data_IF_324144576727
#
_entry.id   IF_324144576727
#
_cell.length_a   1.000
_cell.length_b   1.000
_cell.length_c   1.000
_cell.angle_alpha   90.00
_cell.angle_beta   90.00
_cell.angle_gamma   90.00
#
_symmetry.space_group_name_H-M   'P 1'
#
loop_
_entity.id
_entity.type
_entity.pdbx_description
1 polymer ?
#
# COMPACT_ATOMS: atom_id res chain seq x y z
N UNK A 1 38.79 13.03 26.33
CA UNK A 1 37.54 12.94 24.98
C UNK A 1 37.68 11.81 24.67
N UNK A 2 36.63 10.88 25.23
CA UNK A 2 36.64 9.46 24.46
C UNK A 2 36.99 9.75 22.69
N UNK A 3 37.78 8.62 22.27
CA UNK A 3 37.98 8.88 20.53
C UNK A 3 36.22 8.51 19.97
N UNK A 4 36.48 10.00 18.78
CA UNK A 4 35.18 9.42 18.26
C UNK A 4 34.79 7.84 17.83
N UNK A 5 33.91 7.20 17.67
CA UNK A 5 33.36 6.26 17.58
C UNK A 5 33.64 5.89 15.85
N UNK A 6 34.62 5.13 15.73
CA UNK A 6 34.87 4.82 14.30
C UNK A 6 33.35 4.16 13.63
N UNK A 7 32.55 3.82 14.38
CA UNK A 7 30.99 3.30 13.40
C UNK A 7 30.30 4.01 13.13
N UNK A 8 30.24 5.49 13.67
CA UNK A 8 29.17 6.57 13.50
C UNK A 8 29.31 7.08 11.99
N UNK A 9 30.56 7.09 11.44
CA UNK A 9 30.02 7.51 10.22
C UNK A 9 29.25 6.87 9.11
N UNK A 10 28.76 5.70 9.25
CA UNK A 10 28.46 4.28 8.77
C UNK A 10 26.78 4.29 9.15
N UNK A 11 26.63 5.54 10.38
CA UNK A 11 25.01 5.68 10.42
C UNK A 11 24.54 6.20 8.86
N UNK A 12 25.15 7.00 8.13
CA UNK A 12 24.62 7.68 7.20
C UNK A 12 24.17 7.02 6.02
N UNK A 13 24.62 5.35 5.92
CA UNK A 13 24.29 4.61 5.14
C UNK A 13 23.01 3.67 5.03
N UNK A 14 22.54 3.96 6.63
CA UNK A 14 21.20 2.89 7.33
C UNK A 14 20.72 3.43 8.66
N UNK A 15 18.96 3.40 7.85
CA UNK A 15 18.26 3.62 9.10
C UNK A 15 17.93 2.42 10.64
N UNK A 16 19.55 1.28 10.23
CA UNK A 16 19.47 1.05 11.30
C UNK A 16 19.69 1.45 12.22
N UNK A 17 19.80 1.19 13.53
CA UNK A 17 19.89 1.22 14.67
C UNK A 17 21.22 0.70 15.74
N UNK A 18 22.19 1.16 14.57
CA UNK A 18 23.92 0.58 14.68
C UNK A 18 24.73 1.91 15.18
N UNK A 19 25.98 1.81 15.54
CA UNK A 19 26.93 2.43 16.25
C UNK A 19 26.38 3.46 17.90
N UNK A 20 25.55 2.61 18.49
CA UNK A 20 24.41 3.21 19.69
C UNK A 20 25.29 3.15 20.69
N UNK A 21 26.93 2.73 20.98
CA UNK A 21 27.77 2.43 21.82
C UNK A 21 27.10 1.47 23.28
N UNK A 22 27.66 1.23 24.38
CA UNK A 22 27.61 0.47 25.63
C UNK A 22 27.54 1.16 26.49
N UNK A 23 26.63 0.50 27.53
CA UNK A 23 27.12 0.60 29.15
C UNK A 23 27.74 -0.88 29.61
N UNK A 24 28.46 -0.81 29.83
CA UNK A 24 29.15 -2.56 30.09
C UNK A 24 28.31 -3.58 29.08
N UNK A 25 27.20 -4.54 29.71
CA UNK A 25 27.07 -4.84 28.45
C UNK A 25 25.64 -4.58 27.95
N UNK A 26 25.22 -3.70 28.21
CA UNK A 26 23.90 -3.53 27.62
C UNK A 26 23.50 -1.89 27.06
N UNK A 27 22.93 -1.30 26.77
CA UNK A 27 22.22 -0.18 25.94
C UNK A 27 22.48 0.99 26.64
N UNK A 28 22.70 2.19 26.24
CA UNK A 28 23.70 3.50 26.89
C UNK A 28 21.70 3.69 27.40
N UNK A 29 21.32 4.32 28.67
CA UNK A 29 20.08 4.72 28.75
C UNK A 29 19.17 5.36 27.80
N UNK A 30 19.86 6.57 27.15
CA UNK A 30 19.48 7.24 25.61
C UNK A 30 18.90 6.85 24.99
N UNK A 31 19.61 5.54 24.54
CA UNK A 31 19.01 4.38 23.10
C UNK A 31 18.01 3.74 23.72
N UNK A 32 18.04 3.49 25.60
CA UNK A 32 16.18 2.78 25.67
C UNK A 32 15.15 3.09 25.31
N UNK A 33 15.44 4.85 26.05
CA UNK A 33 14.43 5.88 25.87
C UNK A 33 13.84 5.95 24.86
N UNK A 34 14.72 6.13 23.59
CA UNK A 34 14.78 5.94 22.12
C UNK A 34 13.97 5.02 21.86
N UNK A 35 14.42 4.05 21.81
CA UNK A 35 13.87 2.79 22.02
C UNK A 35 12.39 2.87 22.75
N UNK A 36 12.01 3.25 23.68
CA UNK A 36 10.66 3.34 24.58
C UNK A 36 9.59 4.17 23.38
N UNK A 37 10.53 5.40 23.40
CA UNK A 37 9.85 6.29 22.67
C UNK A 37 9.03 5.62 21.50
N UNK A 38 9.95 5.29 20.53
CA UNK A 38 9.44 4.33 18.80
C UNK A 38 8.75 3.49 19.04
N UNK A 39 8.67 2.80 20.40
CA UNK A 39 7.72 1.49 20.66
C UNK A 39 6.46 2.16 21.30
N UNK A 40 6.40 3.06 21.64
CA UNK A 40 5.08 3.94 22.14
C UNK A 40 4.59 4.68 20.92
N UNK A 41 5.16 5.06 19.99
CA UNK A 41 4.65 5.84 18.49
C UNK A 41 3.84 4.46 17.69
N UNK A 42 5.20 3.46 17.63
CA UNK A 42 4.54 2.27 16.37
C UNK A 42 3.31 1.74 17.53
N UNK A 43 2.86 1.71 18.30
CA UNK A 43 1.23 1.09 18.86
C UNK A 43 0.60 2.52 18.75
N UNK A 44 0.97 3.46 19.10
CA UNK A 44 -0.31 4.55 18.72
C UNK A 44 -0.69 4.00 17.40
N UNK A 45 0.34 4.17 16.41
CA UNK A 45 -0.08 4.59 14.90
C UNK A 45 -0.76 3.11 14.46
N UNK A 46 -0.98 1.68 15.63
CA UNK A 46 -1.52 0.59 15.01
C UNK A 46 -3.32 1.18 15.03
N UNK A 47 -3.84 2.35 16.19
CA UNK A 47 -4.69 2.55 16.83
C UNK A 47 -5.37 3.61 16.21
N UNK A 48 -4.94 4.20 15.69
CA UNK A 48 -5.12 5.47 14.91
C UNK A 48 -6.28 5.42 13.89
N UNK A 49 -7.43 6.04 14.05
CA UNK A 49 -8.22 5.61 13.05
C UNK A 49 -8.02 6.27 11.71
N UNK A 50 -8.85 5.50 10.59
CA UNK A 50 -8.59 5.88 9.19
C UNK A 50 -9.70 7.29 9.30
N UNK A 51 -8.74 8.51 8.78
CA UNK A 51 -9.47 9.45 8.12
C UNK A 51 -10.35 9.06 6.61
N UNK A 52 -10.75 8.72 6.50
CA UNK A 52 -10.72 8.14 4.68
C UNK A 52 -11.50 9.32 3.99
N UNK A 53 -12.07 10.60 5.02
CA UNK A 53 -12.84 11.84 4.13
C UNK A 53 -11.92 12.61 4.03
N UNK A 54 -10.78 12.43 4.75
CA UNK A 54 -9.73 13.67 4.18
C UNK A 54 -8.75 13.89 2.79
N UNK A 55 -9.49 12.47 2.34
CA UNK A 55 -8.53 11.96 1.17
C UNK A 55 -9.61 12.42 0.04
N UNK A 56 -11.22 12.65 0.48
CA UNK A 56 -11.70 12.17 -0.97
C UNK A 56 -11.68 13.74 -1.66
N UNK A 57 -11.54 15.28 -1.23
CA UNK A 57 -11.12 16.03 -2.00
C UNK A 57 -9.15 16.31 -2.69
N UNK A 58 -8.53 15.55 -1.96
CA UNK A 58 -7.18 15.48 -3.00
C UNK A 58 -7.76 14.50 -4.13
N UNK A 59 -8.38 13.72 -3.89
CA UNK A 59 -9.04 12.71 -4.67
C UNK A 59 -9.41 13.32 -6.26
N UNK A 60 -10.85 14.03 -5.74
CA UNK A 60 -11.65 14.51 -6.67
C UNK A 60 -10.62 15.77 -7.36
N UNK A 61 -9.87 16.77 -6.26
CA UNK A 61 -8.41 17.17 -7.44
C UNK A 61 -7.60 16.57 -8.46
N UNK A 62 -7.83 15.23 -8.38
CA UNK A 62 -7.12 14.71 -9.53
C UNK A 62 -8.76 13.87 -10.47
N UNK A 63 -9.73 14.28 -10.30
CA UNK A 63 -10.58 13.89 -11.03
C UNK A 63 -11.13 12.71 -10.85
N UNK A 64 -11.08 11.69 -9.61
CA UNK A 64 -11.25 10.75 -8.53
C UNK A 64 -12.45 10.81 -8.57
N UNK A 65 -13.69 10.05 -8.59
CA UNK A 65 -14.90 10.01 -7.59
C UNK A 65 -14.55 8.83 -6.67
N UNK A 66 -14.81 8.77 -5.35
CA UNK A 66 -14.11 7.78 -4.10
C UNK A 66 -16.19 7.33 -3.54
N UNK A 67 -15.91 6.14 -3.16
CA UNK A 67 -16.63 5.05 -2.97
C UNK A 67 -16.69 4.68 -1.22
N UNK A 68 -17.07 4.65 -0.37
CA UNK A 68 -16.59 4.16 1.16
C UNK A 68 -17.21 3.23 1.51
N UNK A 69 -16.56 2.10 1.82
CA UNK A 69 -17.04 0.86 2.39
C UNK A 69 -16.10 0.02 3.60
N UNK A 70 -16.85 -0.92 4.25
CA UNK A 70 -16.37 -1.13 5.72
C UNK A 70 -16.17 -2.75 5.25
N UNK A 71 -15.35 -3.44 5.75
CA UNK A 71 -14.83 -4.96 5.94
C UNK A 71 -16.00 -5.29 6.93
N UNK A 72 -15.77 -6.59 6.91
CA UNK A 72 -17.05 -7.17 8.11
C UNK A 72 -16.54 -6.92 9.34
N UNK A 73 -15.35 -6.67 9.82
CA UNK A 73 -14.85 -6.09 11.27
C UNK A 73 -15.68 -4.54 11.45
N UNK A 74 -16.57 -5.00 12.88
CA UNK A 74 -17.03 -3.48 13.01
C UNK A 74 -16.16 -2.38 13.39
N UNK A 75 -14.98 -2.77 14.43
CA UNK A 75 -14.21 -1.87 14.84
C UNK A 75 -12.98 -2.40 15.21
N UNK A 76 -11.91 -1.55 15.15
CA UNK A 76 -10.55 -1.60 15.38
C UNK A 76 -9.79 -2.66 16.39
N UNK A 77 -10.62 -3.15 17.18
CA UNK A 77 -10.22 -3.89 18.28
C UNK A 77 -11.12 -5.90 17.70
N UNK A 78 -11.99 -5.65 17.04
CA UNK A 78 -11.92 -6.79 16.60
C UNK A 78 -11.44 -6.68 15.19
N UNK A 79 -10.84 -5.91 14.16
CA UNK A 79 -9.60 -6.11 12.95
C UNK A 79 -8.78 -6.59 13.12
N UNK A 80 -8.13 -6.34 14.93
CA UNK A 80 -6.72 -6.88 14.92
C UNK A 80 -6.62 -8.09 15.51
N UNK A 81 -7.77 -8.61 16.08
CA UNK A 81 -8.23 -10.35 16.17
C UNK A 81 -8.59 -11.19 15.52
N UNK A 82 -9.50 -10.60 14.35
CA UNK A 82 -10.42 -11.57 13.62
C UNK A 82 -9.72 -11.00 11.87
N UNK A 83 -8.65 -11.39 11.41
CA UNK A 83 -8.55 -11.01 10.43
C UNK A 83 -8.90 -11.48 8.85
N UNK A 84 -10.11 -12.94 9.20
CA UNK A 84 -11.07 -13.68 8.25
C UNK A 84 -12.08 -12.54 7.92
N UNK A 85 -12.24 -11.20 9.50
CA UNK A 85 -13.32 -10.30 8.99
C UNK A 85 -13.21 -9.08 8.01
N UNK A 86 -11.57 -8.80 8.50
CA UNK A 86 -10.88 -7.94 7.54
C UNK A 86 -10.57 -8.06 5.88
N UNK A 87 -10.89 -9.35 5.47
CA UNK A 87 -11.17 -10.06 4.06
C UNK A 87 -11.83 -10.13 3.88
N UNK A 88 -13.06 -9.25 4.18
CA UNK A 88 -14.87 -9.55 3.52
C UNK A 88 -14.85 -8.06 3.74
N UNK A 89 -16.24 -7.93 2.65
CA UNK A 89 -17.01 -6.65 3.13
C UNK A 89 -18.20 -6.77 3.91
N UNK A 90 -18.61 -5.88 4.64
CA UNK A 90 -19.74 -5.88 5.48
C UNK A 90 -20.92 -6.28 4.46
N UNK A 91 -21.69 -6.82 4.96
CA UNK A 91 -23.21 -7.12 4.06
C UNK A 91 -23.83 -6.10 3.60
N UNK A 92 -23.87 -5.22 4.24
CA UNK A 92 -24.44 -3.61 4.19
C UNK A 92 -23.35 -2.95 2.89
N UNK A 93 -21.84 -3.05 3.20
CA UNK A 93 -21.10 -1.47 1.98
C UNK A 93 -21.14 -3.11 0.66
N UNK A 94 -21.27 -3.83 1.24
CA UNK A 94 -21.48 -5.30 -0.07
C UNK A 94 -23.00 -4.75 -0.82
N UNK A 95 -24.01 -4.68 -0.31
CA UNK A 95 -25.37 -4.08 -0.88
C UNK A 95 -24.98 -3.00 -1.33
N UNK A 96 -24.67 -1.88 -0.57
CA UNK A 96 -24.61 -0.49 -0.97
C UNK A 96 -23.76 -0.66 -2.63
N UNK A 97 -22.61 -1.42 -2.24
CA UNK A 97 -21.84 -1.39 -4.07
C UNK A 97 -22.18 -1.85 -5.06
N UNK A 98 -23.02 -3.13 -4.63
CA UNK A 98 -23.17 -3.48 -5.76
C UNK A 98 -24.82 -2.20 -6.12
N UNK A 99 -25.41 -1.40 -5.74
CA UNK A 99 -26.49 -0.76 -5.76
C UNK A 99 -26.11 0.64 -6.15
N UNK A 100 -24.64 0.64 -5.81
CA UNK A 100 -24.05 1.90 -6.80
C UNK A 100 -24.21 2.41 -8.09
N UNK A 101 -24.64 1.62 -8.79
CA UNK A 101 -24.33 1.50 -10.31
C UNK A 101 -23.05 2.11 -11.15
N UNK A 102 -22.32 1.75 -10.23
CA UNK A 102 -20.80 1.35 -11.21
C UNK A 102 -20.50 0.23 -12.20
N UNK A 103 -20.23 1.01 -13.44
CA UNK A 103 -19.74 -0.04 -14.50
C UNK A 103 -18.67 -0.98 -14.20
N UNK A 104 -18.62 -1.32 -15.21
CA UNK A 104 -17.55 -2.12 -15.03
C UNK A 104 -16.29 -1.81 -15.33
N UNK A 105 -15.50 -1.94 -14.59
CA UNK A 105 -14.01 -0.93 -15.12
C UNK A 105 -12.95 -1.70 -15.49
N UNK A 106 -11.86 -1.38 -16.26
CA UNK A 106 -10.59 -2.37 -16.06
C UNK A 106 -9.68 -2.02 -15.28
N UNK A 107 -9.58 -0.99 -14.20
CA UNK A 107 -8.94 -1.16 -13.33
C UNK A 107 -9.59 -0.67 -11.32
N UNK A 108 -9.62 -1.03 -10.10
CA UNK A 108 -10.25 -0.57 -9.28
C UNK A 108 -8.91 -0.42 -8.43
N UNK A 109 -8.91 0.71 -8.09
CA UNK A 109 -8.15 1.32 -6.66
C UNK A 109 -8.47 1.00 -5.31
N UNK A 110 -8.22 0.37 -4.60
CA UNK A 110 -8.76 0.33 -3.16
C UNK A 110 -7.46 0.88 -2.14
N UNK A 111 -8.08 2.08 -1.60
CA UNK A 111 -7.36 3.03 -0.26
C UNK A 111 -7.69 1.95 0.23
N UNK A 112 -7.26 1.61 1.97
CA UNK A 112 -6.90 0.59 2.86
C UNK A 112 -7.06 0.84 3.49
N UNK A 113 -7.09 1.35 5.35
CA UNK A 113 -6.00 1.35 6.47
C UNK A 113 -5.20 0.29 6.93
N UNK A 114 -5.29 -0.95 6.88
CA UNK A 114 -4.59 -1.46 6.80
C UNK A 114 -4.22 -1.77 8.18
N UNK A 115 -3.08 -2.20 8.55
CA UNK A 115 -2.46 -1.38 9.97
C UNK A 115 -1.56 -0.33 10.75
N UNK A 116 -1.74 0.66 9.34
CA UNK A 116 -1.49 2.18 9.38
C UNK A 116 -2.23 2.98 8.25
N UNK A 117 -2.88 3.17 9.27
CA UNK A 117 -3.89 4.88 8.96
C UNK A 117 -2.85 6.07 8.18
N UNK A 118 -1.74 5.84 8.87
CA UNK A 118 -0.95 7.15 9.02
C UNK A 118 -0.16 6.58 7.37
N UNK A 119 0.21 5.72 7.12
CA UNK A 119 0.90 5.65 5.90
C UNK A 119 0.31 6.19 4.83
N UNK A 120 -1.05 5.36 5.08
CA UNK A 120 -2.19 5.36 3.77
C UNK A 120 -2.16 6.84 3.61
N UNK A 121 -2.82 7.78 4.62
CA UNK A 121 -3.26 9.16 4.31
C UNK A 121 -1.53 9.88 3.86
N UNK A 122 -0.97 9.65 4.06
CA UNK A 122 0.92 10.18 3.46
C UNK A 122 0.81 9.99 2.12
N UNK A 123 0.79 8.41 2.14
CA UNK A 123 1.50 8.02 0.50
C UNK A 123 0.61 7.67 -0.44
N UNK A 124 -1.05 7.62 0.01
CA UNK A 124 -2.01 6.58 -1.25
C UNK A 124 -2.08 7.93 -2.31
N UNK A 125 -2.40 9.55 -1.97
CA UNK A 125 -2.54 9.98 -3.20
C UNK A 125 -1.51 10.68 -3.47
N UNK A 126 0.08 11.05 -3.37
CA UNK A 126 0.74 10.90 -4.10
C UNK A 126 1.24 9.49 -5.09
N UNK A 127 1.14 8.24 -4.77
CA UNK A 127 1.35 7.26 -5.23
C UNK A 127 -0.02 7.21 -6.61
N UNK A 128 -0.89 7.45 -6.64
CA UNK A 128 -1.95 7.48 -7.28
C UNK A 128 -1.75 8.99 -8.31
N UNK A 129 -1.18 9.63 -7.70
CA UNK A 129 -1.06 10.91 -8.72
C UNK A 129 0.31 11.31 -9.79
N UNK A 130 1.03 9.90 -9.09
CA UNK A 130 1.95 9.43 -9.98
C UNK A 130 1.98 8.46 -10.90
N UNK A 131 1.24 7.60 -10.32
CA UNK A 131 0.20 6.47 -11.52
C UNK A 131 -0.66 6.92 -12.62
N UNK A 132 -1.38 7.98 -12.64
CA UNK A 132 -2.10 8.57 -13.54
C UNK A 132 -1.92 8.68 -14.94
N UNK A 133 -0.54 9.11 -15.05
CA UNK A 133 -0.07 9.50 -16.30
C UNK A 133 0.01 8.18 -17.34
N UNK A 134 0.84 6.65 -16.65
CA UNK A 134 0.83 5.82 -17.10
C UNK A 134 -0.49 5.21 -17.18
N UNK A 135 -1.70 4.78 -16.72
CA UNK A 135 -2.51 4.51 -17.13
C UNK A 135 -3.45 5.22 -18.27
N UNK A 136 -2.94 6.73 -18.33
CA UNK A 136 -3.81 7.31 -19.45
C UNK A 136 -2.61 6.51 -20.80
N UNK A 137 -1.38 6.46 -20.84
CA UNK A 137 -0.75 5.79 -21.88
C UNK A 137 -1.23 4.34 -22.16
N UNK A 138 -1.32 3.22 -20.65
CA UNK A 138 -2.14 2.62 -20.87
C UNK A 138 -3.48 2.17 -21.72
N UNK A 139 -4.12 3.29 -21.96
CA UNK A 139 -4.93 2.91 -21.99
C UNK A 139 -6.88 2.37 -20.80
N UNK A 140 -6.22 2.88 -19.55
CA UNK A 140 -6.86 1.46 -18.61
C UNK A 140 -8.08 2.52 -18.04
N UNK A 141 -9.07 2.22 -17.92
CA UNK A 141 -10.26 2.83 -17.55
C UNK A 141 -9.88 2.59 -15.74
N UNK A 142 -10.93 3.06 -15.07
CA UNK A 142 -10.58 3.79 -13.94
C UNK A 142 -12.28 3.64 -13.30
N UNK A 143 -12.46 2.62 -12.18
CA UNK A 143 -13.35 2.40 -11.19
C UNK A 143 -13.80 4.23 -10.57
N UNK A 144 -14.22 4.60 -9.73
CA UNK A 144 -14.21 5.19 -8.30
C UNK A 144 -13.30 4.73 -7.13
N UNK A 145 -12.22 5.42 -6.69
CA UNK A 145 -11.64 4.98 -5.61
C UNK A 145 -12.30 4.39 -4.39
N UNK A 146 -12.44 3.11 -3.96
CA UNK A 146 -12.59 2.60 -3.26
C UNK A 146 -12.12 2.79 -1.87
N UNK A 147 -12.85 3.33 -1.08
CA UNK A 147 -11.92 4.03 1.28
C UNK A 147 -12.87 2.67 1.52
N UNK A 148 -11.55 2.24 1.85
CA UNK A 148 -11.82 0.71 2.29
C UNK A 148 -11.29 0.79 4.58
N UNK A 149 -12.43 0.91 5.08
CA UNK A 149 -12.10 0.78 6.74
C UNK A 149 -11.81 -0.68 7.06
N UNK A 150 -10.86 -1.34 8.06
CA UNK A 150 -10.82 -2.46 8.32
C UNK A 150 -10.52 -3.48 7.46
N UNK A 151 -9.43 -2.91 6.51
CA UNK A 151 -9.26 -3.52 5.59
C UNK A 151 -8.02 -4.72 5.60
N UNK A 152 -8.09 -5.97 5.01
CA UNK A 152 -6.79 -6.47 4.85
C UNK A 152 -6.72 -6.94 2.68
N UNK A 153 -5.76 -7.33 2.96
CA UNK A 153 -5.23 -7.14 1.13
C UNK A 153 -6.43 -8.16 0.39
N UNK A 154 -7.05 -9.16 0.70
CA UNK A 154 -8.22 -9.59 0.17
C UNK A 154 -9.37 -9.20 -0.09
N UNK A 155 -9.30 -7.97 1.07
CA UNK A 155 -11.02 -6.93 0.83
C UNK A 155 -11.08 -6.87 -0.57
N UNK A 156 -9.90 -6.45 -1.28
CA UNK A 156 -9.56 -5.66 -2.55
C UNK A 156 -10.46 -6.90 -3.30
N UNK A 157 -10.20 -7.97 -3.48
CA UNK A 157 -10.14 -8.64 -4.29
C UNK A 157 -12.23 -9.13 -4.14
N UNK A 158 -13.00 -8.77 -2.82
CA UNK A 158 -13.92 -8.99 -2.81
C UNK A 158 -14.82 -7.62 -3.26
N UNK A 159 -14.09 -6.37 -3.28
CA UNK A 159 -14.67 -5.28 -3.75
C UNK A 159 -14.36 -5.21 -5.37
N UNK A 160 -13.39 -5.66 -5.80
CA UNK A 160 -13.23 -5.63 -7.13
C UNK A 160 -14.55 -7.11 -7.96
N UNK A 161 -14.66 -8.24 -7.00
CA UNK A 161 -15.50 -9.45 -7.82
C UNK A 161 -17.18 -8.44 -7.74
N UNK A 162 -17.50 -8.11 -6.65
CA UNK A 162 -18.64 -6.70 -6.46
C UNK A 162 -18.76 -5.77 -7.93
N UNK A 163 -17.68 -5.37 -7.85
CA UNK A 163 -17.89 -3.92 -8.97
C UNK A 163 -17.40 -4.59 -10.19
N UNK A 164 -17.30 -5.68 -10.44
CA UNK A 164 -16.65 -6.61 -12.08
C UNK A 164 -15.49 -5.98 -12.03
N UNK A 165 -14.55 -5.55 -11.61
CA UNK A 165 -12.99 -4.61 -11.87
C UNK A 165 -12.29 -6.13 -12.70
N UNK A 166 -11.93 -5.64 -13.50
CA UNK A 166 -10.70 -6.94 -14.40
C UNK A 166 -9.64 -7.01 -13.51
N UNK A 167 -9.06 -5.79 -12.77
CA UNK A 167 -7.88 -5.83 -11.99
C UNK A 167 -8.45 -4.97 -10.59
N UNK A 168 -7.57 -5.70 -9.47
CA UNK A 168 -7.64 -4.04 -8.26
C UNK A 168 -5.90 -4.13 -7.99
N UNK A 169 -6.09 -2.72 -8.01
CA UNK A 169 -4.81 -2.77 -6.67
C UNK A 169 -5.26 -1.91 -5.71
N UNK A 170 -4.87 -2.83 -4.58
CA UNK A 170 -5.06 -2.41 -3.14
C UNK A 170 -3.72 -1.73 -2.11
N UNK A 171 -4.10 -0.39 -2.01
CA UNK A 171 -3.20 0.48 -1.93
C UNK A 171 -3.27 0.68 0.22
N UNK A 172 -2.44 -0.19 0.38
CA UNK A 172 -2.66 -0.76 2.33
C UNK A 172 -1.67 -0.20 2.91
N UNK A 173 -1.99 0.57 4.38
CA UNK A 173 -0.89 0.71 5.38
C UNK A 173 -0.39 -0.63 5.79
N UNK A 174 0.54 -0.83 5.85
CA UNK A 174 1.78 -1.85 6.47
C UNK A 174 1.64 -1.88 8.01
N UNK A 175 2.40 -3.05 8.31
CA UNK A 175 2.37 -2.33 9.78
C UNK A 175 3.39 -1.78 9.91
N UNK A 176 3.43 -0.96 11.32
CA UNK A 176 4.51 0.26 11.27
C UNK A 176 5.25 -0.23 12.09
N UNK A 177 6.61 -0.29 11.87
CA UNK A 177 7.94 -0.30 12.19
C UNK A 177 8.14 0.66 13.08
N UNK A 178 9.64 0.64 13.72
CA UNK A 178 9.99 0.94 14.79
C UNK A 178 10.12 2.35 14.42
N UNK A 179 11.08 2.41 12.84
CA UNK A 179 11.10 3.58 11.91
C UNK A 179 10.79 4.20 11.09
N UNK A 180 9.83 2.87 10.69
CA UNK A 180 9.15 3.35 9.34
C UNK A 180 7.87 2.99 9.82
N UNK A 181 6.67 3.69 10.53
CA UNK A 181 5.09 3.65 10.83
C UNK A 181 4.48 4.22 9.65
N UNK A 182 4.85 4.97 8.46
CA UNK A 182 4.46 5.19 7.41
C UNK A 182 4.16 4.12 5.98
N UNK A 183 5.29 3.16 6.10
CA UNK A 183 4.98 2.55 4.58
C UNK A 183 3.84 1.93 4.09
N UNK A 184 3.76 1.98 2.99
CA UNK A 184 2.48 1.66 2.07
C UNK A 184 2.78 0.54 1.08
N UNK A 185 2.05 -0.53 1.47
CA UNK A 185 2.07 -1.46 0.31
C UNK A 185 1.07 -1.37 -0.58
N UNK A 186 1.43 -2.20 -1.94
CA UNK A 186 0.45 -2.24 -3.40
C UNK A 186 0.50 -3.74 -3.60
N UNK A 187 -1.23 -4.13 -3.85
CA UNK A 187 -1.17 -5.43 -3.95
C UNK A 187 -1.78 -5.28 -5.33
N UNK A 188 -1.61 -6.25 -5.88
CA UNK A 188 -2.11 -6.08 -7.37
C UNK A 188 -3.01 -7.56 -7.83
N UNK A 189 -4.07 -7.74 -8.14
CA UNK A 189 -4.88 -8.83 -8.56
C UNK A 189 -5.63 -9.00 -9.77
N UNK A 190 -5.11 -9.69 -10.93
CA UNK A 190 -6.03 -9.72 -11.77
C UNK A 190 -6.96 -10.79 -11.98
N UNK A 191 -8.42 -10.39 -11.97
CA UNK A 191 -9.70 -10.79 -12.38
C UNK A 191 -9.93 -10.99 -10.62
N UNK A 192 -9.80 -10.17 -9.89
CA UNK A 192 -10.46 -10.43 -8.45
C UNK A 192 -11.75 -10.92 -7.86
N UNK A 193 -11.53 -12.03 -7.29
CA UNK A 193 -12.90 -13.12 -6.43
C UNK A 193 -12.46 -13.23 -5.13
N UNK A 194 -12.79 -13.40 -4.40
CA UNK A 194 -13.14 -13.98 -2.92
C UNK A 194 -12.19 -15.40 -2.30
N UNK A 195 -12.21 -16.01 -3.75
CA UNK A 195 -11.76 -17.24 -3.93
C UNK A 195 -9.58 -17.00 -3.52
N UNK A 196 -9.72 -15.95 -4.23
CA UNK A 196 -8.08 -15.69 -4.94
C UNK A 196 -7.05 -16.09 -3.57
N UNK A 197 -5.68 -17.03 -3.87
CA UNK A 197 -4.68 -16.94 -3.16
C UNK A 197 -4.13 -16.05 -2.71
N UNK A 198 -3.25 -16.02 -1.81
CA UNK A 198 -2.12 -14.91 -1.29
C UNK A 198 -0.88 -14.90 -3.04
N UNK A 199 -0.52 -16.09 -3.30
CA UNK A 199 0.08 -16.42 -4.16
C UNK A 199 -0.20 -15.60 -5.75
N UNK A 200 -1.08 -15.39 -5.86
CA UNK A 200 -2.00 -14.91 -7.11
C UNK A 200 -1.78 -13.34 -7.12
N UNK A 201 -1.01 -12.63 -6.13
CA UNK A 201 -1.50 -11.44 -5.80
C UNK A 201 0.44 -10.61 -6.40
N UNK A 202 0.50 -10.15 -6.71
CA UNK A 202 1.73 -9.04 -7.03
C UNK A 202 1.92 -8.13 -5.83
N UNK A 203 2.89 -7.53 -5.47
CA UNK A 203 3.45 -7.02 -4.45
C UNK A 203 4.29 -6.39 -4.30
N UNK A 204 4.01 -4.71 -4.31
CA UNK A 204 4.98 -3.55 -3.94
C UNK A 204 4.99 -3.27 -3.15
N UNK A 205 6.37 -3.30 -2.13
CA UNK A 205 6.57 -2.53 -0.61
C UNK A 205 7.05 -1.53 -0.21
N UNK A 206 6.92 -0.83 0.86
CA UNK A 206 8.46 -0.34 1.45
C UNK A 206 7.78 1.14 0.65
N UNK A 207 6.86 1.52 -0.24
CA UNK A 207 6.26 2.94 -0.38
C UNK A 207 6.54 4.20 0.22
N UNK A 208 7.60 4.66 0.40
CA UNK A 208 7.60 6.05 1.35
C UNK A 208 9.10 6.64 0.77
N UNK A 209 9.09 7.92 1.30
CA UNK A 209 10.37 8.64 0.93
C UNK A 209 11.76 8.03 1.06
N UNK A 210 11.64 7.52 2.45
CA UNK A 210 13.21 6.76 2.37
C UNK A 210 13.31 5.40 2.19
N UNK A 211 12.23 4.99 1.37
CA UNK A 211 11.94 3.27 0.38
C UNK A 211 11.38 3.66 -0.82
N UNK A 212 11.05 2.80 -1.49
CA UNK A 212 10.54 2.94 -2.79
C UNK A 212 9.71 4.65 -2.99
N UNK A 213 10.34 5.57 -4.17
CA UNK A 213 9.76 6.73 -3.89
C UNK A 213 8.39 6.15 -5.07
N UNK A 214 7.68 7.41 -4.67
CA UNK A 214 6.19 7.10 -5.52
C UNK A 214 5.97 7.12 -6.66
N UNK A 215 7.20 7.93 -7.66
CA UNK A 215 7.42 7.37 -9.03
C UNK A 215 7.91 5.99 -9.77
N UNK A 216 9.07 5.82 -8.63
CA UNK A 216 9.77 4.20 -8.91
C UNK A 216 8.37 3.25 -8.44
N UNK A 217 7.34 3.26 -7.52
CA UNK A 217 6.63 2.50 -7.78
C UNK A 217 5.44 2.25 -8.57
N UNK A 218 4.67 3.79 -9.16
CA UNK A 218 4.27 4.02 -10.16
C UNK A 218 4.60 3.18 -11.51
N UNK A 219 5.31 3.57 -11.77
CA UNK A 219 6.40 2.98 -12.94
C UNK A 219 5.87 1.47 -12.63
N UNK A 220 6.42 0.50 -11.60
CA UNK A 220 6.75 -0.87 -10.92
C UNK A 220 5.01 -1.20 -11.50
N UNK A 221 4.13 -0.32 -10.56
CA UNK A 221 2.50 -0.66 -10.56
C UNK A 221 2.21 -0.56 -11.72
N UNK A 222 2.51 0.34 -13.19
CA UNK A 222 1.67 0.24 -14.53
C UNK A 222 2.67 -1.01 -15.36
N UNK A 223 4.11 -0.80 -14.81
CA UNK A 223 4.47 -2.30 -15.69
C UNK A 223 4.01 -3.35 -15.75
N UNK A 224 3.74 -4.05 -14.35
CA UNK A 224 2.97 -4.77 -13.65
C UNK A 224 1.51 -4.62 -14.24
N UNK A 225 0.67 -3.56 -14.43
CA UNK A 225 -0.72 -3.57 -15.06
C UNK A 225 -0.27 -3.87 -16.61
N UNK A 226 0.46 -3.44 -17.09
CA UNK A 226 0.65 -4.13 -18.90
C UNK A 226 0.47 -5.18 -18.76
N UNK A 227 1.48 -5.76 -18.45
CA UNK A 227 1.82 -7.33 -18.42
C UNK A 227 0.61 -8.48 -17.86
N UNK A 228 0.34 -7.75 -16.92
CA UNK A 228 -1.11 -8.72 -16.41
C UNK A 228 -2.68 -8.10 -16.73
N UNK A 229 -2.99 -7.35 -18.05
CA UNK A 229 -3.60 -7.06 -18.96
C UNK A 229 -3.24 -7.75 -20.27
N UNK A 230 -1.75 -7.70 -20.55
CA UNK A 230 -1.56 -8.48 -21.63
C UNK A 230 -1.63 -10.24 -21.60
N UNK A 231 -0.77 -10.58 -20.23
CA UNK A 231 -1.08 -11.78 -20.12
C UNK A 231 -2.33 -12.35 -19.10
N UNK A 232 -2.78 -11.92 -18.57
CA UNK A 232 -3.74 -11.90 -18.17
C UNK A 232 -3.61 -13.06 -16.67
N UNK A 233 -3.02 -12.87 -16.10
CA UNK A 233 -2.70 -12.86 -14.39
C UNK A 233 -1.56 -12.02 -13.97
N UNK A 234 -1.27 -12.33 -12.64
CA UNK A 234 -0.65 -11.95 -11.47
C UNK A 234 -0.11 -12.79 -10.36
N UNK A 235 0.76 -12.32 -9.65
CA UNK A 235 1.35 -13.00 -8.49
C UNK A 235 2.59 -13.61 -9.09
N UNK A 236 2.93 -14.73 -8.44
CA UNK A 236 4.17 -15.73 -8.65
C UNK A 236 4.61 -15.85 -10.04
N UNK A 237 3.37 -15.86 -10.91
CA UNK A 237 3.48 -16.48 -12.41
C UNK A 237 3.36 -15.00 -13.04
N UNK A 238 4.08 -13.70 -12.59
CA UNK A 238 4.18 -12.32 -13.31
C UNK A 238 5.51 -12.02 -11.92
N UNK A 239 6.32 -12.60 -12.20
CA UNK A 239 7.55 -11.70 -12.32
C UNK A 239 7.56 -9.86 -12.36
N UNK A 240 8.41 -9.36 -11.45
CA UNK A 240 8.13 -7.92 -11.96
C UNK A 240 9.79 -8.17 -12.27
N UNK A 241 9.85 -7.67 -13.59
CA UNK A 241 11.01 -7.35 -14.60
C UNK A 241 10.99 -6.24 -15.25
N UNK A 242 10.25 -5.49 -14.65
CA UNK A 242 9.78 -3.71 -14.87
C UNK A 242 11.63 -3.25 -15.53
N UNK A 243 12.61 -4.10 -14.93
CA UNK A 243 14.21 -2.86 -14.45
C UNK A 243 14.66 -4.36 -16.04
N UNK A 244 14.58 -4.69 -16.43
CA UNK A 244 14.77 -5.07 -17.81
C UNK A 244 14.47 -4.78 -18.90
N UNK A 245 15.33 -3.42 -19.49
CA UNK A 245 14.56 -3.09 -21.18
C UNK A 245 14.18 -3.68 -22.23
N UNK A 246 14.31 -4.72 -22.34
CA UNK A 246 13.74 -6.12 -23.77
C UNK A 246 12.51 -6.57 -23.10
N UNK A 247 11.88 -6.18 -22.09
CA UNK A 247 10.69 -6.31 -21.89
C UNK A 247 9.65 -5.20 -21.32
N UNK A 248 10.22 -4.21 -22.02
CA UNK A 248 9.71 -2.52 -22.07
C UNK A 248 8.73 -2.82 -23.29
N UNK A 249 7.55 -2.59 -22.78
CA UNK A 249 6.58 -2.26 -23.91
C UNK A 249 5.57 -1.11 -24.17
N UNK A 250 4.44 -0.53 -23.77
CA UNK A 250 4.38 0.24 -23.82
C UNK A 250 4.57 1.87 -22.46
N UNK A 251 4.98 0.78 -21.86
CA UNK A 251 5.70 1.26 -20.29
C UNK A 251 6.69 1.28 -20.21
N UNK A 252 7.90 2.44 -20.42
CA UNK A 252 8.95 2.30 -20.09
C UNK A 252 9.45 3.83 -19.56
N UNK A 253 10.69 3.49 -18.54
CA UNK A 253 11.32 4.29 -17.45
C UNK A 253 11.60 5.97 -18.54
N UNK A 254 10.82 7.00 -17.54
CA UNK A 254 11.07 8.35 -17.91
C UNK A 254 12.20 9.21 -17.77
N UNK A 255 13.57 7.82 -16.98
CA UNK A 255 14.61 8.25 -16.77
C UNK A 255 15.47 7.05 -16.71
N UNK A 256 16.81 6.90 -17.44
CA UNK A 256 17.36 5.61 -17.41
C UNK A 256 17.57 4.93 -15.89
N UNK A 257 17.13 4.13 -15.12
CA UNK A 257 17.70 3.63 -13.60
C UNK A 257 18.80 3.66 -13.56
N UNK A 258 19.24 4.52 -12.77
CA UNK A 258 20.49 4.70 -12.15
C UNK A 258 21.25 3.19 -11.18
#
# INVERSE_FOLDING_TARGET
>A
MNRPDAWNPLREFTDARIALGRSGASLPTREVLNFGLAHARARDAIHQPFASQQLVAPLAALGLDTLTVHSAAPDRHTYLRRPDLGRQLADESRADLAASGVRPADLLLVIGDGLSSWAVERQAVPLIRALLPWLQTLGIGLAPVVLAHQSRVALGDDIGETLKARAVAILIGERPGLSSPDSLGVYLTWQPHRQRLESERNCISNIRPEGLSHDAAAFKLAWLLEQAFLRRLTGVRLKDESDNPALHGKIKPLTPLK
#
